data_IF_281406132497
#
_entry.id   IF_281406132497
#
_cell.length_a   1.000
_cell.length_b   1.000
_cell.length_c   1.000
_cell.angle_alpha   90.00
_cell.angle_beta   90.00
_cell.angle_gamma   90.00
#
_symmetry.space_group_name_H-M   'P 1'
#
loop_
_entity.id
_entity.type
_entity.pdbx_description
1 polymer ?
#
# COMPACT_ATOMS: atom_id res chain seq x y z
N UNK A 1 -47.28 -22.24 66.53
CA UNK A 1 -46.35 -21.45 65.87
C UNK A 1 -44.95 -21.16 65.94
N UNK A 2 -44.32 -22.35 65.50
CA UNK A 2 -43.33 -22.04 64.30
C UNK A 2 -42.30 -21.09 64.40
N UNK A 3 -41.12 -21.59 64.25
CA UNK A 3 -39.95 -22.15 63.40
C UNK A 3 -38.79 -23.06 63.85
N UNK A 4 -38.62 -24.14 63.45
CA UNK A 4 -37.72 -24.94 63.25
C UNK A 4 -35.70 -23.67 62.70
N UNK A 5 -35.30 -23.69 63.57
CA UNK A 5 -33.67 -23.91 63.60
C UNK A 5 -32.88 -25.22 62.77
N UNK A 6 -33.03 -24.96 61.27
CA UNK A 6 -31.97 -25.86 60.83
C UNK A 6 -31.04 -25.59 60.74
N UNK A 7 -29.78 -25.95 61.19
CA UNK A 7 -28.18 -25.92 60.77
C UNK A 7 -28.26 -26.20 59.49
N UNK A 8 -27.60 -25.47 58.09
CA UNK A 8 -26.96 -25.54 56.84
C UNK A 8 -25.11 -25.68 57.09
N UNK A 9 -25.01 -27.05 57.03
CA UNK A 9 -23.56 -27.37 56.70
C UNK A 9 -23.35 -26.99 54.81
N UNK A 10 -22.50 -26.35 55.26
CA UNK A 10 -22.13 -25.21 53.81
C UNK A 10 -20.93 -26.00 53.38
N UNK A 11 -21.03 -26.96 52.72
CA UNK A 11 -19.75 -27.80 51.86
C UNK A 11 -19.27 -27.05 50.98
N UNK A 12 -17.58 -26.56 51.08
CA UNK A 12 -17.20 -26.15 50.34
C UNK A 12 -16.82 -27.11 49.72
N UNK A 13 -17.53 -27.34 48.46
CA UNK A 13 -16.59 -28.06 46.60
C UNK A 13 -15.60 -27.10 46.60
N UNK A 14 -14.76 -26.98 46.85
CA UNK A 14 -13.59 -26.39 45.45
C UNK A 14 -13.59 -27.22 44.48
N UNK A 15 -14.11 -26.39 43.39
CA UNK A 15 -14.26 -26.74 42.08
C UNK A 15 -12.42 -26.47 41.58
N UNK A 16 -11.65 -26.84 41.34
CA UNK A 16 -10.42 -26.46 40.40
C UNK A 16 -10.54 -26.62 39.42
N UNK A 17 -10.29 -25.36 38.66
CA UNK A 17 -10.32 -25.67 36.82
C UNK A 17 -9.65 -25.72 36.64
N UNK A 18 -9.69 -27.48 36.29
CA UNK A 18 -8.84 -27.54 34.94
C UNK A 18 -8.40 -27.21 34.32
N UNK A 19 -7.16 -26.40 34.15
CA UNK A 19 -6.79 -25.53 32.93
C UNK A 19 -6.08 -26.32 32.14
N UNK A 20 -6.98 -26.73 31.13
CA UNK A 20 -6.21 -27.46 29.81
C UNK A 20 -5.26 -26.30 29.27
N UNK A 21 -4.22 -27.09 29.65
CA UNK A 21 -3.07 -26.07 28.84
C UNK A 21 -3.12 -26.72 27.05
N UNK A 22 -3.95 -26.06 26.42
CA UNK A 22 -4.13 -26.22 24.72
C UNK A 22 -2.43 -26.01 24.72
N UNK A 23 -2.00 -26.79 24.50
CA UNK A 23 -0.44 -26.75 24.21
C UNK A 23 -0.83 -26.47 22.57
N UNK A 24 -0.22 -25.18 22.12
CA UNK A 24 -0.73 -25.02 20.72
C UNK A 24 0.92 -25.42 20.13
N UNK A 25 0.42 -26.17 19.52
CA UNK A 25 1.13 -26.95 19.08
C UNK A 25 0.20 -26.15 17.49
N UNK A 26 0.92 -24.86 16.97
CA UNK A 26 0.89 -24.41 15.92
C UNK A 26 1.99 -25.07 15.03
N UNK A 27 1.06 -26.05 14.43
CA UNK A 27 1.66 -26.67 12.94
C UNK A 27 2.33 -25.41 12.01
N UNK A 28 2.62 -24.63 12.10
CA UNK A 28 4.05 -23.76 11.42
C UNK A 28 3.07 -24.02 9.74
N UNK A 29 2.39 -23.67 9.29
CA UNK A 29 1.55 -23.55 7.96
C UNK A 29 2.82 -23.54 6.93
N UNK A 30 2.76 -24.74 6.57
CA UNK A 30 3.90 -25.20 5.30
C UNK A 30 3.47 -23.85 3.70
N UNK A 31 3.97 -22.85 4.26
CA UNK A 31 3.90 -22.41 3.05
C UNK A 31 5.14 -22.78 1.68
N UNK A 32 4.46 -23.55 0.85
CA UNK A 32 5.53 -24.18 -0.08
C UNK A 32 6.45 -23.31 -0.89
N UNK A 33 7.35 -23.73 -1.25
CA UNK A 33 9.10 -23.08 -1.36
C UNK A 33 9.08 -22.04 -0.74
N UNK A 34 8.77 -21.99 1.32
CA UNK A 34 9.49 -21.07 1.80
C UNK A 34 10.51 -22.00 2.66
N UNK A 35 11.90 -21.65 2.33
CA UNK A 35 12.56 -22.64 3.19
C UNK A 35 13.04 -21.81 5.01
N UNK A 36 14.16 -21.77 5.65
CA UNK A 36 14.14 -21.50 6.96
C UNK A 36 14.64 -20.28 7.19
N UNK A 37 15.85 -20.07 5.92
CA UNK A 37 16.40 -18.84 5.66
C UNK A 37 15.15 -18.08 5.41
N UNK A 38 14.31 -17.97 4.62
CA UNK A 38 13.44 -16.93 4.20
C UNK A 38 12.13 -16.68 5.41
N UNK A 39 11.95 -17.82 6.62
CA UNK A 39 11.48 -17.17 7.35
C UNK A 39 11.90 -16.24 8.41
N UNK A 40 13.47 -16.40 8.65
CA UNK A 40 14.49 -15.53 9.29
C UNK A 40 14.80 -14.46 8.61
N UNK A 41 14.43 -14.21 7.23
CA UNK A 41 14.35 -12.97 6.80
C UNK A 41 12.98 -12.27 6.84
N UNK A 42 11.97 -12.82 6.67
CA UNK A 42 10.91 -12.61 6.94
C UNK A 42 10.31 -11.98 7.96
N UNK A 43 11.11 -12.18 9.18
CA UNK A 43 10.78 -11.99 10.57
C UNK A 43 12.03 -10.42 10.40
N UNK A 44 12.89 -10.64 10.15
CA UNK A 44 14.16 -9.58 9.89
C UNK A 44 13.22 -8.15 9.04
N UNK A 45 12.95 -8.74 8.01
CA UNK A 45 11.91 -7.84 7.24
C UNK A 45 10.57 -7.11 7.83
N UNK A 46 9.67 -7.84 9.20
CA UNK A 46 8.50 -7.72 9.49
C UNK A 46 9.45 -6.59 10.80
N UNK A 47 10.25 -7.00 11.12
CA UNK A 47 11.11 -5.74 12.25
C UNK A 47 11.35 -4.57 11.73
N UNK A 48 12.11 -4.44 10.52
CA UNK A 48 12.69 -3.43 9.69
C UNK A 48 11.41 -1.90 9.17
N UNK A 49 10.13 -2.90 8.74
CA UNK A 49 9.07 -2.32 8.58
C UNK A 49 8.37 -1.69 9.95
N UNK A 50 8.88 -2.15 10.88
CA UNK A 50 8.15 -2.31 12.00
C UNK A 50 6.46 -2.46 12.15
N UNK A 51 6.19 -3.70 11.79
CA UNK A 51 4.92 -4.21 11.97
C UNK A 51 4.74 -5.93 12.67
N UNK A 52 5.46 -5.73 13.71
CA UNK A 52 5.60 -6.48 14.94
C UNK A 52 4.13 -6.76 15.39
N UNK A 53 4.33 -7.37 16.15
CA UNK A 53 2.70 -7.18 17.52
C UNK A 53 3.76 -6.34 18.12
N UNK A 54 1.61 -5.83 18.39
CA UNK A 54 1.29 -4.61 19.10
C UNK A 54 1.87 -3.06 18.42
N UNK A 55 2.50 -2.95 16.98
CA UNK A 55 3.04 -2.10 16.12
C UNK A 55 1.53 -1.29 15.55
N UNK A 56 1.74 -0.07 15.61
CA UNK A 56 1.24 1.13 14.91
C UNK A 56 1.15 1.54 13.55
N UNK A 57 2.13 0.61 13.22
CA UNK A 57 2.71 1.56 12.07
C UNK A 57 2.20 0.30 10.54
N UNK A 58 2.17 0.68 9.46
CA UNK A 58 1.27 0.29 8.54
C UNK A 58 2.38 -0.04 7.46
N UNK A 59 2.24 -1.10 6.76
CA UNK A 59 3.37 -1.51 5.88
C UNK A 59 2.16 -1.87 3.96
N UNK A 60 2.42 -1.53 3.66
CA UNK A 60 1.81 -1.39 2.26
C UNK A 60 2.42 -1.99 1.11
N UNK A 61 2.43 -3.17 -0.20
CA UNK A 61 2.91 -3.92 -1.41
C UNK A 61 1.72 -3.42 -2.54
N UNK A 62 2.34 -3.22 -3.66
CA UNK A 62 1.80 -2.79 -4.81
C UNK A 62 2.09 -4.19 -5.51
N UNK A 63 1.03 -4.88 -5.63
CA UNK A 63 0.94 -6.51 -6.28
C UNK A 63 0.18 -6.30 -8.16
N UNK A 64 0.94 -6.23 -9.12
CA UNK A 64 0.88 -5.74 -10.46
C UNK A 64 0.23 -6.96 -10.76
N UNK A 65 -0.97 -6.89 -11.99
CA UNK A 65 -1.06 -8.28 -13.06
C UNK A 65 -0.19 -8.72 -13.44
N UNK A 66 0.49 -8.26 -14.37
CA UNK A 66 1.56 -8.67 -15.40
C UNK A 66 2.76 -9.49 -14.62
N UNK A 67 2.70 -9.79 -13.17
CA UNK A 67 3.53 -10.47 -12.84
C UNK A 67 3.59 -11.17 -11.81
N UNK A 68 3.08 -10.10 -10.45
CA UNK A 68 2.69 -11.59 -9.43
C UNK A 68 1.91 -11.76 -9.56
N UNK A 69 0.55 -11.25 -9.61
CA UNK A 69 -0.65 -12.10 -10.10
C UNK A 69 -0.40 -13.42 -10.99
N UNK A 70 0.24 -12.70 -11.78
CA UNK A 70 0.10 -14.09 -13.05
C UNK A 70 1.13 -15.47 -12.15
N UNK A 71 2.02 -14.89 -11.57
CA UNK A 71 2.87 -15.85 -11.16
C UNK A 71 1.82 -16.57 -10.51
N UNK A 72 0.80 -15.97 -9.35
CA UNK A 72 -0.24 -16.81 -8.38
C UNK A 72 -1.28 -16.77 -9.44
N UNK A 73 -1.38 -17.38 -10.46
CA UNK A 73 -3.15 -17.29 -11.09
C UNK A 73 -3.52 -18.17 -10.62
N UNK A 74 -2.94 -19.72 -10.25
CA UNK A 74 -3.80 -20.79 -9.47
C UNK A 74 -3.98 -21.06 -8.20
N UNK A 75 -2.76 -19.94 -7.32
CA UNK A 75 -2.55 -20.04 -5.95
C UNK A 75 -2.64 -19.14 -5.34
N UNK A 76 -3.54 -18.09 -5.16
CA UNK A 76 -3.41 -16.99 -4.90
C UNK A 76 -3.33 -16.99 -3.18
N UNK A 77 -3.88 -18.49 -2.51
CA UNK A 77 -3.49 -18.37 -0.73
C UNK A 77 -1.99 -18.43 -0.78
N UNK A 78 -0.87 -19.08 -1.22
CA UNK A 78 0.15 -19.22 -1.47
C UNK A 78 0.97 -17.71 -1.23
N UNK A 79 0.32 -16.58 -2.17
CA UNK A 79 0.61 -14.96 -2.64
C UNK A 79 -0.13 -14.93 -0.82
N UNK A 80 -0.79 -14.86 -0.74
CA UNK A 80 -1.65 -14.53 1.19
C UNK A 80 -0.57 -14.79 2.26
N UNK A 81 -0.01 -15.79 2.39
CA UNK A 81 0.56 -16.70 3.13
C UNK A 81 1.97 -15.88 3.05
N UNK A 82 2.86 -15.65 2.14
CA UNK A 82 3.77 -14.96 1.70
C UNK A 82 3.79 -13.42 2.32
N UNK A 83 2.55 -12.51 2.13
CA UNK A 83 2.70 -11.78 2.10
C UNK A 83 2.15 -11.36 3.70
N UNK A 84 1.39 -12.51 4.18
CA UNK A 84 1.38 -12.40 6.04
C UNK A 84 2.70 -12.66 6.60
N UNK A 85 4.15 -13.38 6.14
CA UNK A 85 5.11 -13.84 6.43
C UNK A 85 5.75 -12.69 6.81
N UNK A 86 5.43 -11.66 5.32
CA UNK A 86 6.29 -10.48 5.51
C UNK A 86 5.62 -9.08 5.96
N UNK A 87 4.97 -9.47 7.11
CA UNK A 87 4.48 -8.40 7.79
C UNK A 87 3.80 -7.39 7.23
N UNK A 88 2.89 -7.91 5.89
CA UNK A 88 2.38 -6.70 5.19
C UNK A 88 0.76 -6.02 5.68
N UNK A 89 0.60 -4.94 6.02
CA UNK A 89 -0.89 -4.94 5.84
C UNK A 89 -1.80 -3.82 5.60
N UNK A 90 -1.57 -3.78 4.54
CA UNK A 90 -2.06 -3.21 3.22
C UNK A 90 -1.55 -3.98 2.03
N UNK A 91 -1.97 -3.89 1.01
CA UNK A 91 -2.12 -4.51 -0.50
C UNK A 91 -2.87 -3.97 -1.20
N UNK A 92 -2.00 -2.96 -2.28
CA UNK A 92 -2.24 -2.10 -3.55
C UNK A 92 -2.63 -3.45 -4.55
N UNK A 93 -3.65 -3.85 -4.98
CA UNK A 93 -3.42 -4.74 -5.86
C UNK A 93 -4.14 -4.47 -7.14
N UNK A 94 -3.73 -4.90 -8.40
CA UNK A 94 -4.09 -4.49 -9.82
C UNK A 94 -5.75 -5.23 -9.77
N UNK A 95 -6.35 -4.26 -10.26
CA UNK A 95 -7.83 -4.70 -10.43
C UNK A 95 -8.41 -3.61 -11.95
N UNK A 96 -8.77 -4.35 -12.67
CA UNK A 96 -9.29 -3.87 -14.15
C UNK A 96 -10.46 -5.06 -14.66
N UNK A 97 -11.05 -4.26 -15.73
CA UNK A 97 -12.10 -4.84 -16.36
C UNK A 97 -11.95 -6.29 -17.46
N UNK A 98 -12.91 -7.30 -17.90
CA UNK A 98 -12.75 -8.35 -18.66
C UNK A 98 -12.22 -7.60 -19.52
N UNK A 99 -12.31 -6.48 -20.62
CA UNK A 99 -11.90 -6.25 -22.19
C UNK A 99 -10.05 -5.78 -21.42
N UNK A 100 -9.31 -6.08 -20.30
CA UNK A 100 -8.17 -5.11 -20.24
C UNK A 100 -7.37 -6.64 -20.30
N UNK A 101 -6.11 -6.60 -20.78
CA UNK A 101 -5.18 -7.50 -20.76
C UNK A 101 -4.72 -8.04 -19.80
N UNK A 102 -4.84 -6.83 -18.88
CA UNK A 102 -5.02 -7.11 -17.47
C UNK A 102 -5.86 -7.69 -16.44
N UNK A 103 -6.92 -8.31 -16.99
CA UNK A 103 -8.07 -8.64 -16.02
C UNK A 103 -7.55 -10.15 -15.14
N UNK A 104 -8.28 -10.42 -14.33
CA UNK A 104 -7.98 -10.88 -13.34
C UNK A 104 -9.49 -11.97 -12.87
N UNK A 105 -9.77 -12.95 -13.34
CA UNK A 105 -11.24 -13.52 -13.04
C UNK A 105 -11.63 -13.24 -11.41
N UNK A 106 -12.96 -12.83 -11.43
CA UNK A 106 -13.26 -12.60 -10.16
C UNK A 106 -13.34 -13.66 -8.99
N UNK A 107 -13.22 -15.06 -9.48
CA UNK A 107 -12.82 -15.93 -8.23
C UNK A 107 -11.41 -16.13 -7.73
N UNK A 108 -10.38 -15.34 -8.25
CA UNK A 108 -9.64 -15.40 -7.98
C UNK A 108 -9.33 -14.36 -6.47
N UNK A 109 -10.26 -13.17 -7.10
CA UNK A 109 -10.30 -11.93 -5.80
C UNK A 109 -11.18 -12.34 -4.33
N UNK A 110 -12.22 -13.22 -4.76
CA UNK A 110 -13.08 -13.59 -3.76
C UNK A 110 -12.20 -14.74 -2.70
N UNK A 111 -11.10 -15.29 -3.49
CA UNK A 111 -9.80 -16.32 -2.45
C UNK A 111 -9.45 -15.56 -1.74
N UNK A 112 -8.58 -14.77 -2.65
CA UNK A 112 -6.79 -13.66 -2.33
C UNK A 112 -7.77 -12.65 -1.17
N UNK A 113 -9.05 -12.07 -1.58
CA UNK A 113 -9.80 -10.70 -0.20
C UNK A 113 -10.09 -11.96 1.16
N UNK A 114 -10.65 -12.98 0.69
CA UNK A 114 -11.19 -13.57 2.05
C UNK A 114 -9.73 -14.35 2.46
N UNK A 115 -8.80 -14.81 2.43
CA UNK A 115 -7.77 -15.02 2.89
C UNK A 115 -7.05 -13.88 3.51
N UNK A 116 -6.72 -12.39 3.43
CA UNK A 116 -6.34 -11.45 3.08
C UNK A 116 -6.65 -10.91 4.47
N UNK A 117 -8.28 -10.95 4.63
CA UNK A 117 -9.19 -10.23 5.36
C UNK A 117 -8.85 -11.28 6.60
N UNK A 118 -8.80 -12.62 6.80
CA UNK A 118 -8.86 -13.66 7.84
C UNK A 118 -7.46 -13.14 8.29
N UNK A 119 -6.80 -12.71 7.78
CA UNK A 119 -4.73 -12.39 8.35
C UNK A 119 -5.02 -10.86 8.67
N UNK A 120 -6.06 -9.95 8.50
CA UNK A 120 -6.04 -8.51 8.92
C UNK A 120 -5.53 -7.69 7.68
N UNK A 121 -5.21 -8.21 6.78
CA UNK A 121 -4.60 -7.63 5.42
C UNK A 121 -5.72 -6.56 4.81
N UNK A 122 -5.07 -5.01 4.23
CA UNK A 122 -6.75 -4.46 4.10
C UNK A 122 -6.05 -4.28 2.91
N UNK A 123 -7.25 -4.05 1.54
CA UNK A 123 -7.19 -4.35 0.57
C UNK A 123 -7.78 -3.45 -0.02
N UNK A 124 -6.72 -2.49 -1.01
CA UNK A 124 -6.89 -1.28 -2.37
C UNK A 124 -6.67 -1.99 -3.35
N UNK A 125 -8.42 -1.66 -4.21
CA UNK A 125 -7.80 -1.82 -5.45
C UNK A 125 -7.08 -0.84 -6.39
N UNK A 126 -5.85 -0.80 -7.10
CA UNK A 126 -5.24 -0.28 -7.70
C UNK A 126 -5.53 0.39 -8.44
N UNK A 127 -6.13 1.74 -9.14
CA UNK A 127 -7.21 2.09 -9.60
C UNK A 127 -6.66 3.40 -10.21
N UNK A 128 -7.28 4.29 -10.94
CA UNK A 128 -7.35 5.93 -10.94
C UNK A 128 -6.09 6.26 -11.75
N UNK A 129 -5.39 5.35 -12.30
CA UNK A 129 -3.88 5.66 -12.89
C UNK A 129 -4.45 5.39 -14.56
N UNK A 130 -5.05 5.41 -14.90
CA UNK A 130 -5.07 5.85 -16.41
C UNK A 130 -4.92 7.45 -16.66
N UNK A 131 -4.12 7.74 -17.89
CA UNK A 131 -4.04 8.64 -18.10
C UNK A 131 -5.09 9.72 -19.06
N UNK A 132 -6.23 8.74 -19.46
CA UNK A 132 -6.99 9.61 -19.95
C UNK A 132 -7.86 10.39 -18.76
N UNK A 133 -7.31 10.05 -17.73
CA UNK A 133 -7.83 10.67 -16.60
C UNK A 133 -7.27 12.69 -16.84
N UNK A 134 -6.48 13.19 -17.15
CA UNK A 134 -5.83 14.56 -17.72
C UNK A 134 -6.97 15.33 -19.08
N UNK A 135 -7.80 14.26 -19.38
CA UNK A 135 -8.53 14.58 -20.60
C UNK A 135 -9.71 14.72 -20.74
N UNK A 136 -10.40 13.91 -19.14
CA UNK A 136 -11.74 13.16 -19.53
C UNK A 136 -11.79 13.16 -18.00
N UNK A 137 -13.28 13.63 -17.08
CA UNK A 137 -13.54 12.48 -15.47
C UNK A 137 -14.22 11.41 -16.24
N UNK A 138 -14.59 10.93 -17.21
CA UNK A 138 -15.30 9.94 -17.41
C UNK A 138 -14.90 8.50 -16.98
N UNK A 139 -13.54 8.16 -17.10
CA UNK A 139 -12.99 7.17 -16.29
C UNK A 139 -12.95 6.63 -15.18
N UNK A 140 -13.24 8.22 -14.37
CA UNK A 140 -13.41 8.09 -12.73
C UNK A 140 -15.19 7.80 -12.85
N UNK A 141 -15.78 7.61 -12.97
CA UNK A 141 -16.86 6.77 -12.81
C UNK A 141 -16.87 5.54 -13.32
N UNK A 142 -16.12 5.41 -14.23
CA UNK A 142 -16.52 3.97 -14.44
C UNK A 142 -16.03 2.97 -13.69
N UNK A 143 -14.30 3.59 -13.15
CA UNK A 143 -13.41 2.68 -12.64
C UNK A 143 -14.27 2.47 -11.44
N UNK A 144 -14.92 3.79 -11.01
CA UNK A 144 -15.39 3.66 -9.66
C UNK A 144 -16.98 2.70 -9.09
N UNK A 145 -17.43 2.73 -10.41
CA UNK A 145 -18.38 1.57 -10.54
C UNK A 145 -18.19 0.58 -10.57
N UNK A 146 -16.92 0.11 -11.21
CA UNK A 146 -16.52 -1.25 -11.60
C UNK A 146 -16.31 -1.79 -9.79
N UNK A 147 -15.62 -0.95 -9.28
CA UNK A 147 -15.08 -1.40 -7.78
C UNK A 147 -16.52 -1.38 -7.10
N UNK A 148 -17.31 -0.50 -7.14
CA UNK A 148 -18.61 -0.90 -6.33
C UNK A 148 -19.11 -1.64 -6.74
N UNK A 149 -20.00 -1.87 -7.91
CA UNK A 149 -20.53 -3.50 -8.35
C UNK A 149 -20.05 -4.87 -7.89
N UNK A 150 -18.17 -5.08 -8.19
CA UNK A 150 -17.89 -5.76 -7.12
C UNK A 150 -17.98 -6.07 -5.99
N UNK A 151 -17.43 -5.19 -4.91
CA UNK A 151 -18.11 -5.03 -3.39
C UNK A 151 -19.69 -5.33 -3.24
N UNK A 152 -20.50 -4.63 -4.30
CA UNK A 152 -21.50 -5.09 -3.86
C UNK A 152 -22.39 -6.63 -3.96
N UNK A 153 -21.42 -7.20 -5.11
CA UNK A 153 -21.78 -8.85 -5.33
C UNK A 153 -21.01 -9.94 -4.37
N UNK A 154 -20.31 -9.61 -3.46
CA UNK A 154 -19.86 -10.14 -2.48
C UNK A 154 -19.70 -10.03 -1.18
N UNK A 155 -19.34 -10.99 -0.37
CA UNK A 155 -19.51 -10.79 1.28
C UNK A 155 -18.50 -10.00 1.55
N UNK A 156 -18.81 -9.72 2.92
CA UNK A 156 -17.82 -8.35 3.42
C UNK A 156 -16.56 -8.57 3.59
N UNK A 157 -16.19 -10.03 3.99
CA UNK A 157 -14.85 -10.43 4.08
C UNK A 157 -14.26 -10.83 2.50
N UNK A 158 -14.96 -10.13 1.16
CA UNK A 158 -14.26 -10.25 0.11
C UNK A 158 -14.31 -8.79 -0.63
N UNK A 159 -14.52 -8.12 -0.09
CA UNK A 159 -14.58 -6.80 -0.77
C UNK A 159 -13.16 -6.43 -1.08
N UNK A 160 -12.76 -4.93 -1.37
CA UNK A 160 -12.05 -4.06 -1.26
C UNK A 160 -12.45 -3.03 -0.17
N UNK A 161 -11.69 -2.41 0.48
CA UNK A 161 -11.60 -1.72 1.61
C UNK A 161 -11.25 -0.15 0.97
N UNK A 162 -10.62 -0.29 -0.17
CA UNK A 162 -10.07 1.45 -0.59
C UNK A 162 -9.24 0.98 -1.93
N UNK A 163 -9.31 2.12 -2.49
CA UNK A 163 -8.63 2.32 -3.68
C UNK A 163 -7.04 3.27 -3.20
N UNK A 164 -6.43 2.57 -4.16
CA UNK A 164 -4.89 2.86 -4.74
C UNK A 164 -4.66 3.86 -6.17
N UNK A 165 -4.67 5.24 -6.03
CA UNK A 165 -4.57 6.27 -7.17
C UNK A 165 -2.87 6.01 -7.68
N UNK A 166 -2.34 6.14 -8.76
CA UNK A 166 -1.26 6.02 -8.83
C UNK A 166 -1.34 6.82 -10.30
N UNK A 167 -2.22 8.29 -10.13
CA UNK A 167 -2.07 9.15 -11.53
C UNK A 167 -0.80 9.75 -11.49
N UNK A 168 -0.27 9.78 -12.61
CA UNK A 168 1.37 10.32 -12.31
C UNK A 168 1.89 11.49 -13.27
N UNK A 169 1.57 12.70 -12.87
CA UNK A 169 1.60 14.12 -14.34
C UNK A 169 3.00 13.80 -14.75
N UNK A 170 4.32 13.52 -14.16
CA UNK A 170 5.79 13.43 -14.15
C UNK A 170 5.88 12.57 -15.46
N UNK A 171 5.23 11.65 -15.73
CA UNK A 171 5.55 10.81 -16.72
C UNK A 171 5.39 11.10 -18.54
N UNK A 172 4.34 12.13 -18.07
CA UNK A 172 3.45 12.87 -19.54
C UNK A 172 5.03 14.02 -19.97
N UNK A 173 5.55 13.85 -20.35
CA UNK A 173 6.41 14.22 -21.04
C UNK A 173 6.48 14.62 -22.82
N UNK A 174 6.59 15.45 -23.17
CA UNK A 174 6.74 15.99 -24.81
C UNK A 174 6.12 14.70 -25.60
N UNK A 175 7.41 13.96 -25.58
CA UNK A 175 7.81 12.81 -25.79
C UNK A 175 7.12 11.50 -25.50
N UNK A 176 6.50 11.10 -24.67
CA UNK A 176 6.30 10.48 -23.95
C UNK A 176 4.62 9.94 -25.20
N UNK A 177 5.09 8.01 -25.77
CA UNK A 177 3.77 7.44 -26.23
C UNK A 177 2.59 7.23 -25.51
N UNK A 178 2.71 7.58 -24.14
CA UNK A 178 1.46 7.51 -22.73
C UNK A 178 0.50 8.78 -23.04
N UNK A 179 0.72 9.57 -23.35
CA UNK A 179 0.16 10.75 -23.05
C UNK A 179 -0.95 10.20 -24.08
N UNK A 180 -2.02 10.69 -23.24
CA UNK A 180 -3.47 10.69 -24.02
C UNK A 180 -4.01 11.73 -24.93
N UNK A 181 -4.31 11.09 -25.92
CA UNK A 181 -4.83 11.87 -26.84
C UNK A 181 -5.86 12.98 -26.48
N UNK A 182 -5.39 14.47 -27.17
CA UNK A 182 -6.43 15.36 -26.62
C UNK A 182 -5.40 16.43 -25.48
N UNK A 183 -4.82 15.70 -24.89
CA UNK A 183 -3.68 16.31 -23.64
C UNK A 183 -2.73 17.32 -24.50
N UNK A 184 -3.08 18.24 -24.45
CA UNK A 184 -2.23 19.55 -24.45
C UNK A 184 -1.04 19.74 -24.02
N UNK A 185 -1.10 20.04 -22.12
CA UNK A 185 -0.56 19.90 -21.73
C UNK A 185 1.01 18.86 -21.52
N UNK A 186 2.33 19.25 -21.35
CA UNK A 186 3.25 18.53 -20.67
C UNK A 186 4.05 18.65 -20.05
N UNK A 187 4.72 17.57 -19.20
CA UNK A 187 5.62 17.28 -18.15
C UNK A 187 6.95 18.06 -18.35
N UNK A 188 7.61 18.88 -18.34
CA UNK A 188 8.83 19.97 -18.64
C UNK A 188 9.82 20.17 -17.22
N UNK A 189 11.17 20.53 -17.66
CA UNK A 189 11.48 20.50 -16.20
C UNK A 189 11.80 22.14 -16.09
N UNK A 190 10.71 22.84 -16.96
CA UNK A 190 10.66 23.95 -16.33
C UNK A 190 9.45 24.70 -15.74
N UNK A 191 9.63 24.78 -14.53
CA UNK A 191 8.45 24.73 -13.98
C UNK A 191 8.29 26.26 -13.68
N UNK A 192 6.68 26.80 -13.48
CA UNK A 192 6.12 27.91 -13.18
C UNK A 192 4.99 27.39 -13.00
N UNK A 193 4.31 28.31 -11.80
CA UNK A 193 2.44 28.87 -11.23
C UNK A 193 2.21 29.06 -12.82
N UNK A 194 0.74 28.14 -12.97
CA UNK A 194 -0.08 28.35 -14.17
C UNK A 194 0.72 27.37 -15.51
N UNK A 195 1.56 27.21 -15.59
CA UNK A 195 2.21 26.31 -16.57
C UNK A 195 1.77 24.52 -16.71
N UNK A 196 2.26 24.27 -17.74
CA UNK A 196 2.41 22.72 -18.10
C UNK A 196 2.41 21.58 -16.24
N UNK A 197 2.92 22.17 -15.86
CA UNK A 197 3.47 21.13 -14.53
C UNK A 197 2.38 21.42 -13.62
N UNK A 198 2.49 22.68 -13.60
CA UNK A 198 1.23 23.16 -12.17
C UNK A 198 -0.41 22.70 -12.86
N UNK A 199 -0.82 22.50 -14.05
CA UNK A 199 -1.72 22.82 -14.19
C UNK A 199 -1.90 21.09 -13.96
N UNK A 200 -1.31 20.03 -14.88
CA UNK A 200 -1.22 18.95 -14.53
C UNK A 200 -0.96 18.01 -13.10
N UNK A 201 -0.82 18.92 -12.01
CA UNK A 201 -0.83 18.62 -10.80
C UNK A 201 -1.92 19.24 -10.48
N UNK A 202 -2.73 20.08 -10.54
CA UNK A 202 -4.02 21.08 -10.52
C UNK A 202 -5.08 20.21 -10.88
N UNK A 203 -4.76 19.16 -12.06
CA UNK A 203 -5.44 18.18 -12.58
C UNK A 203 -5.49 16.56 -11.89
N UNK A 204 -4.45 16.66 -11.29
CA UNK A 204 -4.21 15.53 -10.39
C UNK A 204 -5.17 15.77 -8.80
N UNK A 205 -4.96 16.82 -7.95
CA UNK A 205 -5.93 17.21 -7.11
C UNK A 205 -7.11 16.78 -7.49
N UNK A 206 -7.98 17.85 -8.67
CA UNK A 206 -8.98 17.23 -9.11
C UNK A 206 -9.90 16.12 -9.45
N UNK A 207 -8.77 14.85 -9.86
CA UNK A 207 -9.07 13.79 -9.67
C UNK A 207 -9.52 13.41 -8.73
N UNK A 208 -9.08 13.39 -7.98
CA UNK A 208 -8.75 13.00 -6.50
C UNK A 208 -9.77 13.45 -5.55
N UNK A 209 -10.37 14.55 -5.69
CA UNK A 209 -11.93 15.82 -5.41
C UNK A 209 -12.81 15.01 -5.52
N UNK A 210 -13.19 14.46 -7.05
CA UNK A 210 -13.85 13.82 -7.79
C UNK A 210 -14.47 12.51 -7.33
N UNK A 211 -13.52 11.75 -7.28
CA UNK A 211 -13.24 10.33 -6.52
C UNK A 211 -13.84 10.11 -5.50
N UNK A 212 -13.17 11.14 -4.34
CA UNK A 212 -13.75 10.76 -3.17
C UNK A 212 -14.87 10.79 -3.06
N UNK A 213 -15.94 11.49 -3.98
CA UNK A 213 -17.41 11.87 -3.98
C UNK A 213 -17.98 11.06 -4.09
N UNK A 214 -17.47 10.16 -5.12
CA UNK A 214 -18.05 9.04 -5.76
C UNK A 214 -17.94 7.67 -5.21
N UNK A 215 -16.57 7.48 -4.69
CA UNK A 215 -16.34 6.09 -3.68
C UNK A 215 -16.93 5.54 -2.85
N UNK A 216 -17.58 6.73 -2.14
CA UNK A 216 -18.58 5.82 -1.01
C UNK A 216 -18.08 5.70 -0.31
N UNK A 217 -17.64 4.82 0.64
CA UNK A 217 -17.13 4.72 2.18
C UNK A 217 -15.75 3.96 1.94
N UNK A 218 -15.41 3.79 0.68
CA UNK A 218 -13.96 3.19 0.28
C UNK A 218 -12.80 4.35 0.84
N UNK A 219 -11.65 4.29 1.61
CA UNK A 219 -10.32 4.79 1.63
C UNK A 219 -10.02 4.93 0.35
N UNK A 220 -9.57 6.05 -0.42
CA UNK A 220 -8.38 6.63 -0.89
C UNK A 220 -7.13 7.11 -0.54
N UNK A 221 -6.18 6.32 -1.32
CA UNK A 221 -4.77 7.16 -1.67
C UNK A 221 -3.99 7.49 -2.81
N UNK A 222 -3.28 7.73 -2.73
CA UNK A 222 -2.65 8.92 -3.90
C UNK A 222 -0.76 8.43 -4.27
N UNK A 223 -0.10 8.25 -4.96
CA UNK A 223 1.08 7.81 -5.21
C UNK A 223 1.85 9.12 -5.05
N UNK A 224 2.53 10.56 -4.86
CA UNK A 224 3.20 11.56 -5.08
C UNK A 224 4.73 11.03 -5.34
N UNK A 225 4.92 11.85 -6.32
CA UNK A 225 6.41 12.52 -6.73
C UNK A 225 6.97 12.88 -5.82
N UNK A 226 8.06 12.71 -5.13
CA UNK A 226 9.03 12.73 -4.34
C UNK A 226 9.34 14.78 -4.03
N UNK A 227 9.29 15.19 -5.16
CA UNK A 227 9.76 16.72 -5.44
C UNK A 227 8.55 17.53 -5.43
N UNK A 228 7.59 16.95 -5.31
CA UNK A 228 6.18 18.06 -5.75
C UNK A 228 6.00 18.63 -4.98
N UNK A 229 6.23 18.33 -3.32
CA UNK A 229 6.10 19.40 -2.18
C UNK A 229 7.27 20.38 -2.33
N UNK A 230 8.54 20.21 -2.35
CA UNK A 230 9.62 20.44 -2.67
C UNK A 230 9.81 22.20 -3.34
N UNK A 231 8.81 21.84 -4.31
CA UNK A 231 8.51 22.90 -5.80
C UNK A 231 7.09 23.48 -5.17
N UNK A 232 6.23 23.13 -4.70
CA UNK A 232 5.61 24.19 -4.43
C UNK A 232 5.52 24.76 -2.91
N UNK A 233 6.75 24.36 -2.11
CA UNK A 233 7.25 25.24 -1.04
C UNK A 233 7.68 26.13 -1.72
N UNK A 234 8.61 26.20 -2.03
CA UNK A 234 9.10 26.92 -2.90
C UNK A 234 8.75 28.06 -3.96
N UNK A 235 7.39 27.91 -4.13
CA UNK A 235 6.57 28.62 -4.51
C UNK A 235 6.65 28.42 -6.47
N UNK A 236 7.37 27.39 -6.96
CA UNK A 236 7.27 27.10 -8.25
C UNK A 236 6.33 26.56 -8.55
N UNK A 237 5.21 25.83 -7.32
CA UNK A 237 4.33 25.65 -8.01
C UNK A 237 3.16 25.50 -6.97
N UNK A 238 1.97 25.89 -7.86
CA UNK A 238 0.36 26.79 -6.57
C UNK A 238 -0.01 25.03 -6.46
N UNK A 239 0.30 24.19 -7.38
CA UNK A 239 -0.56 22.76 -6.62
C UNK A 239 0.69 21.64 -6.51
N UNK A 240 0.11 20.53 -6.05
CA UNK A 240 1.41 19.58 -5.64
C UNK A 240 1.36 19.31 -4.07
N UNK A 241 1.23 20.01 -3.54
CA UNK A 241 1.48 20.36 -2.39
C UNK A 241 0.72 18.83 -1.30
N UNK A 242 1.30 17.78 -0.11
CA UNK A 242 0.54 16.80 0.16
C UNK A 242 -1.06 17.28 0.91
N UNK A 243 -0.86 18.42 1.39
CA UNK A 243 -2.33 18.80 2.28
C UNK A 243 -3.09 19.24 1.14
N UNK A 244 -2.98 19.31 0.15
CA UNK A 244 -4.04 19.38 -1.31
C UNK A 244 -4.42 18.02 -1.10
N UNK A 245 -3.40 17.31 -1.26
CA UNK A 245 -3.94 15.69 -1.66
C UNK A 245 -4.97 15.14 -0.23
N UNK A 246 -4.28 15.29 0.98
CA UNK A 246 -4.99 14.33 1.90
C UNK A 246 -6.08 15.95 2.20
N UNK A 247 -6.80 16.64 1.99
CA UNK A 247 -7.97 17.10 1.53
C UNK A 247 -8.89 16.10 1.05
N UNK A 248 -8.75 15.33 0.30
CA UNK A 248 -9.65 14.50 -0.42
C UNK A 248 -8.90 12.92 -0.30
N UNK A 249 -7.69 12.45 0.47
CA UNK A 249 -7.43 11.40 0.36
C UNK A 249 -7.11 11.15 1.75
N UNK A 250 -7.55 9.88 2.16
CA UNK A 250 -7.69 9.53 3.83
C UNK A 250 -5.75 9.28 3.93
N UNK A 251 -5.08 9.30 2.95
CA UNK A 251 -3.13 9.03 2.85
C UNK A 251 -2.71 9.13 1.66
N UNK A 252 -1.51 9.36 1.69
CA UNK A 252 -0.58 9.46 0.48
C UNK A 252 0.43 8.96 0.70
N UNK A 253 1.20 8.23 -0.16
CA UNK A 253 2.12 7.23 -0.62
C UNK A 253 3.32 8.22 -1.25
N UNK A 254 4.79 8.97 -0.71
CA UNK A 254 6.10 9.27 -1.22
C UNK A 254 6.58 8.04 -1.51
N UNK A 255 6.97 8.40 -3.38
CA UNK A 255 7.48 7.68 -4.19
C UNK A 255 9.00 7.92 -4.10
N UNK A 256 9.93 7.54 -2.88
CA UNK A 256 11.02 8.01 -2.55
C UNK A 256 12.07 7.34 -2.72
N UNK A 257 12.27 6.92 -4.14
CA UNK A 257 12.90 5.66 -5.15
C UNK A 257 14.21 5.82 -5.00
N UNK A 258 14.92 5.61 -4.06
CA UNK A 258 16.17 5.41 -3.92
C UNK A 258 17.14 4.50 -3.46
N UNK A 259 18.13 3.55 -3.77
CA UNK A 259 18.67 2.87 -2.69
C UNK A 259 19.63 2.83 -1.25
N UNK A 260 19.64 4.13 -1.54
CA UNK A 260 20.58 5.14 -0.02
C UNK A 260 19.22 5.63 1.04
N UNK A 261 19.14 4.72 1.99
CA UNK A 261 17.98 4.96 2.77
C UNK A 261 18.45 6.54 3.32
N UNK A 262 19.68 7.07 3.69
CA UNK A 262 19.56 8.29 4.30
C UNK A 262 18.89 9.51 2.62
N UNK A 263 18.99 9.00 1.48
CA UNK A 263 18.25 10.11 0.48
C UNK A 263 16.96 9.75 0.46
N UNK A 264 16.38 8.40 0.62
CA UNK A 264 14.87 8.32 0.84
C UNK A 264 14.10 8.87 1.96
N UNK A 265 15.06 9.27 2.85
CA UNK A 265 14.52 10.24 4.01
C UNK A 265 14.42 11.94 3.50
N UNK A 266 15.25 12.12 2.85
CA UNK A 266 15.89 12.66 2.45
C UNK A 266 14.60 13.90 1.47
N UNK A 267 14.29 12.44 0.61
CA UNK A 267 13.22 12.92 -0.59
C UNK A 267 11.65 12.92 0.10
N UNK A 268 11.48 12.10 1.19
CA UNK A 268 10.14 12.06 1.92
C UNK A 268 9.98 13.00 3.14
N UNK A 269 11.67 13.75 3.92
CA UNK A 269 10.92 14.57 4.54
C UNK A 269 9.79 15.69 4.42
N UNK A 270 10.48 16.62 2.39
CA UNK A 270 9.33 17.76 2.78
C UNK A 270 7.88 17.11 2.90
N UNK A 271 7.36 16.05 2.27
CA UNK A 271 6.04 15.50 2.89
C UNK A 271 5.54 14.99 4.13
N UNK A 272 6.67 14.68 4.77
CA UNK A 272 6.10 14.16 6.43
C UNK A 272 5.75 15.62 6.85
N UNK A 273 6.62 16.40 6.46
CA UNK A 273 6.57 17.72 7.55
C UNK A 273 5.15 18.43 6.57
N UNK A 274 5.30 18.97 5.71
CA UNK A 274 3.76 19.46 5.11
C UNK A 274 2.94 19.00 5.88
N UNK A 275 2.39 17.52 5.70
CA UNK A 275 1.23 16.62 6.60
C UNK A 275 1.05 16.27 8.27
N UNK A 276 1.92 17.30 9.05
CA UNK A 276 2.03 17.40 10.04
C UNK A 276 0.78 17.41 10.43
N UNK A 277 -0.26 17.97 9.82
CA UNK A 277 -1.55 18.03 10.81
C UNK A 277 -2.52 16.83 10.33
N UNK A 278 -2.14 16.05 9.92
CA UNK A 278 -2.80 14.78 9.18
C UNK A 278 -1.69 13.82 9.96
N UNK A 279 -1.88 13.32 10.87
CA UNK A 279 -1.36 12.24 11.66
C UNK A 279 -1.84 10.98 11.18
N UNK A 280 -0.71 10.09 10.76
CA UNK A 280 -0.47 8.29 10.41
C UNK A 280 -1.04 8.77 8.84
N UNK A 281 -1.02 9.61 8.29
CA UNK A 281 -1.76 9.98 6.73
C UNK A 281 -0.76 9.28 5.43
N UNK A 282 0.94 9.51 5.56
CA UNK A 282 1.92 9.62 4.99
C UNK A 282 2.93 8.16 5.02
N UNK A 283 2.78 7.31 3.78
CA UNK A 283 3.65 6.19 3.94
C UNK A 283 4.76 6.92 2.98
N UNK A 284 5.91 5.86 3.17
CA UNK A 284 7.32 6.38 2.29
C UNK A 284 7.73 5.32 1.80
N UNK A 285 7.38 5.11 0.23
CA UNK A 285 7.55 3.88 -0.56
C UNK A 285 8.68 3.91 -1.11
N UNK A 286 9.70 2.80 -0.85
CA UNK A 286 10.66 2.17 -1.31
C UNK A 286 10.82 1.53 -2.84
N UNK A 287 11.93 1.13 -3.36
CA UNK A 287 11.64 0.60 -4.41
C UNK A 287 12.81 -0.90 -4.50
N UNK A 288 12.15 -2.51 -4.47
CA UNK A 288 12.80 -3.22 -4.74
C UNK A 288 12.55 -4.21 -5.83
N UNK A 289 12.59 -3.44 -7.25
CA UNK A 289 12.91 -3.98 -8.31
C UNK A 289 13.38 -2.98 -9.10
N UNK A 290 14.43 -3.78 -10.62
CA UNK A 290 15.14 -3.42 -11.70
C UNK A 290 14.42 -4.02 -12.36
N UNK A 291 14.74 -3.36 -13.72
CA UNK A 291 14.03 -3.97 -15.01
C UNK A 291 12.76 -4.82 -14.94
N UNK A 292 12.10 -3.71 -14.24
CA UNK A 292 10.27 -3.68 -14.60
C UNK A 292 9.69 -2.96 -14.53
N UNK A 293 8.36 -2.77 -14.51
CA UNK A 293 7.55 -1.48 -14.32
C UNK A 293 8.07 -0.33 -13.40
N UNK A 294 7.95 1.16 -14.42
CA UNK A 294 9.35 1.88 -13.27
C UNK A 294 10.94 2.11 -13.68
N UNK A 295 11.40 1.89 -14.38
CA UNK A 295 12.66 1.33 -14.21
C UNK A 295 13.43 2.77 -14.90
N UNK A 296 14.00 3.22 -13.58
CA UNK A 296 14.76 4.41 -13.81
C UNK A 296 15.85 4.40 -13.29
N UNK A 297 16.33 2.84 -13.64
CA UNK A 297 17.99 2.25 -13.80
C UNK A 297 18.05 2.34 -12.11
N UNK A 298 19.69 1.40 -12.17
CA UNK A 298 19.92 0.94 -10.37
C UNK A 298 19.46 1.93 -9.71
N UNK A 299 19.97 3.45 -9.60
CA UNK A 299 19.62 4.48 -8.31
C UNK A 299 18.54 4.33 -7.45
N UNK A 300 17.30 3.68 -8.14
CA UNK A 300 15.77 4.08 -7.49
C UNK A 300 15.68 2.53 -6.77
N UNK A 301 16.49 1.29 -7.17
CA UNK A 301 16.26 0.57 -6.42
C UNK A 301 16.99 -0.22 -5.61
N UNK A 302 16.69 -0.81 -4.72
CA UNK A 302 17.59 -1.88 -3.47
C UNK A 302 18.21 -3.29 -4.16
N UNK A 303 17.25 -3.55 -4.96
CA UNK A 303 17.50 -5.00 -5.95
C UNK A 303 18.83 -5.15 -5.95
N UNK A 304 19.72 -4.08 -6.18
CA UNK A 304 20.94 -4.72 -6.84
C UNK A 304 22.33 -4.52 -5.23
N UNK A 305 21.70 -3.95 -4.78
CA UNK A 305 22.37 -3.74 -2.88
C UNK A 305 21.78 -5.26 -2.12
N UNK A 306 21.10 -5.84 -2.12
CA UNK A 306 20.70 -7.29 -2.02
C UNK A 306 20.34 -7.11 -0.30
N UNK A 307 19.39 -8.33 0.10
CA UNK A 307 18.95 -8.27 1.50
C UNK A 307 19.25 -7.83 2.32
N UNK A 308 20.28 -7.40 2.46
CA UNK A 308 20.70 -6.96 4.18
C UNK A 308 20.82 -5.65 4.14
N UNK A 309 21.31 -4.98 3.06
CA UNK A 309 21.47 -3.96 2.57
C UNK A 309 19.71 -3.36 2.87
N UNK A 310 18.73 -3.93 1.88
CA UNK A 310 17.21 -3.48 2.47
C UNK A 310 17.38 -3.87 3.59
N UNK A 311 17.32 -4.56 4.84
CA UNK A 311 16.92 -4.54 5.62
C UNK A 311 17.60 -3.42 6.89
N UNK A 312 18.76 -3.17 6.79
CA UNK A 312 19.71 -2.61 7.04
C UNK A 312 18.74 -1.17 6.59
N UNK A 313 18.79 -0.32 6.24
CA UNK A 313 18.05 0.88 5.17
C UNK A 313 16.82 0.96 5.37
N UNK A 314 15.87 -0.49 5.59
CA UNK A 314 14.59 0.01 6.14
C UNK A 314 14.22 0.35 7.56
N UNK A 315 15.28 -0.07 8.68
CA UNK A 315 15.62 -0.02 10.01
C UNK A 315 15.85 1.74 9.86
N UNK A 316 16.65 1.83 9.55
CA UNK A 316 17.32 3.67 9.06
C UNK A 316 15.90 4.67 9.04
N UNK A 317 15.34 4.20 8.03
CA UNK A 317 14.17 4.57 7.36
C UNK A 317 13.06 5.07 8.77
N UNK A 318 12.50 3.68 9.49
CA UNK A 318 11.81 3.97 10.22
C UNK A 318 12.09 4.65 11.44
N UNK A 319 13.67 4.40 11.71
CA UNK A 319 14.06 5.22 13.00
C UNK A 319 13.86 6.54 12.54
N UNK A 320 14.13 7.19 11.30
CA UNK A 320 14.05 8.41 10.64
C UNK A 320 12.64 9.02 10.84
N UNK A 321 11.69 8.42 9.97
CA UNK A 321 10.34 8.73 9.41
C UNK A 321 9.63 8.58 10.97
N UNK A 322 9.82 7.68 11.92
CA UNK A 322 8.81 7.48 13.07
C UNK A 322 8.85 9.18 13.55
N UNK A 323 9.92 10.06 13.55
CA UNK A 323 9.83 10.93 14.05
C UNK A 323 9.58 12.13 13.71
N UNK A 324 8.23 11.95 12.55
CA UNK A 324 7.25 12.80 12.04
C UNK A 324 6.07 12.10 12.48
N UNK A 325 5.06 13.20 13.08
CA UNK A 325 3.45 12.30 13.32
C UNK A 325 2.54 11.72 12.37
N UNK A 326 2.95 12.63 11.00
CA UNK A 326 2.48 12.35 9.55
C UNK A 326 2.79 11.03 9.53
N UNK A 327 3.79 10.39 9.92
CA UNK A 327 4.22 8.94 9.30
C UNK A 327 3.24 7.98 9.53
N UNK A 328 3.08 7.51 8.42
CA UNK A 328 2.21 6.30 8.47
C UNK A 328 3.30 4.53 8.58
N UNK A 329 3.67 4.68 7.62
CA UNK A 329 4.66 3.16 7.28
C UNK A 329 5.22 3.38 6.42
N UNK A 330 5.93 2.16 5.70
CA UNK A 330 6.89 2.01 5.18
C UNK A 330 6.32 0.79 3.65
N UNK A 331 5.97 1.50 2.46
CA UNK A 331 5.51 0.89 1.03
C UNK A 331 7.19 0.03 0.28
N UNK A 332 6.31 -0.59 -0.20
CA UNK A 332 7.12 -1.72 -0.93
C UNK A 332 6.62 -1.55 -2.37
N UNK A 333 7.47 -1.14 -3.35
CA UNK A 333 7.24 -1.31 -5.22
C UNK A 333 8.53 -2.05 -5.45
N UNK A 334 8.27 -3.30 -5.83
CA UNK A 334 6.81 -4.03 -5.64
C UNK A 334 7.16 -5.00 -5.26
N UNK A 335 6.18 -6.17 -5.48
CA UNK A 335 5.85 -7.53 -4.62
C UNK A 335 6.89 -8.32 -4.81
N UNK A 336 7.09 -8.44 -6.80
CA UNK A 336 7.74 -9.51 -7.05
C UNK A 336 9.39 -8.64 -6.94
N UNK A 337 9.15 -8.05 -7.08
CA UNK A 337 10.67 -7.20 -7.05
C UNK A 337 11.27 -7.66 -5.81
N UNK A 338 10.68 -7.56 -4.80
CA UNK A 338 10.88 -7.86 -3.32
C UNK A 338 10.97 -9.51 -2.81
N UNK A 339 10.45 -10.38 -3.62
CA UNK A 339 10.62 -11.41 -3.33
C UNK A 339 11.55 -12.35 -4.32
N UNK A 340 12.42 -11.54 -5.51
CA UNK A 340 13.38 -12.49 -5.84
C UNK A 340 14.57 -12.28 -5.02
N UNK A 341 14.35 -11.01 -3.95
CA UNK A 341 15.36 -10.45 -3.00
C UNK A 341 15.45 -11.25 -1.78
N UNK A 342 14.57 -11.57 -1.71
CA UNK A 342 13.78 -13.04 -0.48
C UNK A 342 14.29 -13.84 -0.67
N UNK A 343 14.09 -14.43 -1.76
CA UNK A 343 14.30 -15.72 -2.38
C UNK A 343 16.15 -16.24 -2.82
N UNK A 344 16.64 -14.47 -3.15
CA UNK A 344 18.09 -15.19 -3.80
C UNK A 344 18.88 -15.55 -2.35
N UNK A 345 20.10 -16.11 -2.29
CA UNK A 345 20.93 -16.93 -1.85
C UNK A 345 21.49 -15.83 -0.63
#
# INVERSE_FOLDING_TARGET
MSYKIKALILGLLTIIPQIMIAQSCSKEVQVPGVTSVMRSRATDFKNAIGTGEESIFRSSVYVYATRTVKKYIDNPQDLVAKLVMLGFTDVYIAYDKPSSSLYIPKSWYLTFNKLAHENGITIHALSLSNLKLYVSDEPIKENLEWINEFNNSVDATQKFDGISADLEPHILKINSTRRPEGLTLAWQESYGIGGDNDLLLKRTVEVMALAKKEMGSLTLNQALGFFFQSRYDTGLLSWGGAQQFLQHCDQVVVMAYNYQAKRVIEMATPVLTAASQYPKSVSVAVKTSLNTLGDDGPLTSFQPQGWDNLITSLKYVLAEAKKFNSFRGIDIFEFGGLEIMWESK
#
